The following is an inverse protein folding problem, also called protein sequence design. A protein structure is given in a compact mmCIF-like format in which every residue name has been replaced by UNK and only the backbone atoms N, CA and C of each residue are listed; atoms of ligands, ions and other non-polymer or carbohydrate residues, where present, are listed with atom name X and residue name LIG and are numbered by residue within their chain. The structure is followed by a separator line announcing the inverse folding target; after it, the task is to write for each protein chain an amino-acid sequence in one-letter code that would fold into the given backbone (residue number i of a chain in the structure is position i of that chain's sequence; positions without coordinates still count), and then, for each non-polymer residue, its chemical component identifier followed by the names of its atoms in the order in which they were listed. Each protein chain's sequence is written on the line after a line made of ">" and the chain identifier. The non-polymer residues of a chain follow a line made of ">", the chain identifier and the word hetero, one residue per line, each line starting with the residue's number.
data_IF_102645941712
#
_entry.id   IF_102645941712
#
_cell.length_a   1.000
_cell.length_b   1.000
_cell.length_c   1.000
_cell.angle_alpha   90.00
_cell.angle_beta   90.00
_cell.angle_gamma   90.00
#
_symmetry.space_group_name_H-M   'P 1'
#
loop_
_entity.id
_entity.type
_entity.pdbx_description
1 polymer ?
#
# COMPACT_ATOMS: atom_id res chain seq x y z
N UNK A 1 10.27 -2.49 2.04
CA UNK A 1 10.26 -1.99 3.50
C UNK A 1 9.77 -0.71 3.92
N UNK A 2 9.88 -0.10 4.80
CA UNK A 2 8.88 0.84 6.02
C UNK A 2 10.15 2.07 6.03
N UNK A 3 10.16 2.93 5.36
CA UNK A 3 10.79 4.22 5.36
C UNK A 3 9.88 5.28 6.21
N UNK A 4 10.66 6.59 6.56
CA UNK A 4 10.07 7.75 7.21
C UNK A 4 10.93 8.87 5.94
N UNK A 5 10.55 9.41 5.28
CA UNK A 5 11.02 9.79 4.21
C UNK A 5 11.15 11.64 4.10
N UNK A 6 11.87 12.52 4.60
CA UNK A 6 11.88 13.76 5.29
C UNK A 6 12.17 14.50 3.88
N UNK A 7 11.55 15.57 3.09
CA UNK A 7 11.78 16.46 2.12
C UNK A 7 12.73 15.72 1.07
N UNK A 8 13.53 14.20 0.87
CA UNK A 8 13.99 13.56 0.47
C UNK A 8 13.33 12.53 -0.03
N UNK A 9 13.79 11.31 -1.47
CA UNK A 9 13.15 10.10 -1.21
C UNK A 9 14.27 9.37 -0.64
N UNK A 10 15.27 9.53 -0.16
CA UNK A 10 16.02 8.65 0.49
C UNK A 10 15.55 8.89 2.01
N UNK A 11 15.12 7.43 2.30
CA UNK A 11 14.70 7.41 4.14
C UNK A 11 15.58 7.31 5.04
N UNK A 12 15.42 8.50 6.15
CA UNK A 12 16.05 9.05 7.32
C UNK A 12 16.29 7.47 7.78
N UNK A 13 14.85 6.86 8.39
CA UNK A 13 14.85 5.70 8.76
C UNK A 13 14.72 4.74 7.98
N UNK A 14 14.94 3.14 7.88
CA UNK A 14 13.99 2.53 6.99
C UNK A 14 14.32 0.65 7.58
N UNK A 15 13.26 0.24 7.58
CA UNK A 15 13.51 -1.28 8.28
C UNK A 15 12.58 -2.07 7.05
N UNK A 16 13.58 -3.34 7.04
CA UNK A 16 12.77 -4.65 6.35
C UNK A 16 10.97 -4.21 6.75
N UNK A 17 9.80 -4.86 6.13
CA UNK A 17 9.15 -4.68 6.12
C UNK A 17 8.39 -6.19 6.95
N UNK A 18 7.46 -5.69 8.11
CA UNK A 18 7.36 -6.53 8.83
C UNK A 18 6.40 -6.14 10.38
N UNK A 19 5.96 -7.22 11.07
CA UNK A 19 4.91 -6.76 12.05
C UNK A 19 5.37 -7.21 12.98
N UNK A 20 5.17 -6.89 14.42
CA UNK A 20 5.27 -7.71 15.65
C UNK A 20 4.42 -8.25 15.83
N UNK A 21 4.05 -9.50 16.40
CA UNK A 21 2.64 -10.51 16.99
C UNK A 21 2.72 -10.34 18.55
N UNK A 22 4.10 -10.21 19.07
CA UNK A 22 4.55 -9.53 20.41
C UNK A 22 6.17 -8.98 20.78
N UNK A 23 6.32 -8.32 21.29
CA UNK A 23 7.78 -7.66 21.94
C UNK A 23 8.75 -8.37 21.36
N UNK A 24 8.74 -9.45 21.14
CA UNK A 24 10.05 -10.07 20.73
C UNK A 24 10.10 -10.45 19.71
N UNK A 25 8.93 -10.87 18.50
CA UNK A 25 8.87 -11.66 17.52
C UNK A 25 8.47 -11.06 16.22
N UNK A 26 9.23 -10.29 15.71
CA UNK A 26 8.89 -10.31 14.24
C UNK A 26 8.80 -10.89 13.07
N UNK A 27 7.35 -11.23 12.34
CA UNK A 27 6.82 -11.49 10.73
C UNK A 27 7.41 -10.52 10.39
N UNK A 28 8.12 -11.46 8.69
CA UNK A 28 7.95 -10.54 7.44
C UNK A 28 6.90 -10.17 6.73
N UNK A 29 6.90 -9.32 5.98
CA UNK A 29 5.84 -9.18 5.59
C UNK A 29 6.04 -9.06 4.08
N UNK A 30 5.12 -9.56 2.89
CA UNK A 30 5.38 -9.23 1.65
C UNK A 30 4.24 -8.52 1.01
N UNK A 31 4.38 -7.38 0.46
CA UNK A 31 3.36 -6.30 0.04
C UNK A 31 2.42 -7.12 -1.12
N UNK A 32 3.15 -7.60 -1.79
CA UNK A 32 2.54 -8.68 -3.13
C UNK A 32 1.75 -9.78 -3.09
N UNK A 33 1.32 -9.76 -0.98
CA UNK A 33 0.02 -10.81 -0.95
C UNK A 33 -1.30 -10.74 -1.49
N UNK A 34 -1.69 -9.62 -1.84
CA UNK A 34 -3.15 -9.48 -2.36
C UNK A 34 -4.19 -9.77 -0.80
N UNK A 35 -3.22 -9.86 0.12
CA UNK A 35 -4.32 -9.68 1.77
C UNK A 35 -4.21 -8.18 2.26
N UNK A 36 -5.50 -8.00 2.84
CA UNK A 36 -5.56 -6.80 3.45
C UNK A 36 -3.85 -6.40 4.73
N UNK A 37 -3.43 -5.35 4.65
CA UNK A 37 -2.59 -4.77 5.75
C UNK A 37 -3.49 -3.21 6.06
N UNK A 38 -2.99 -3.36 7.82
CA UNK A 38 -3.78 -2.44 8.17
C UNK A 38 -1.81 -1.82 8.82
N UNK A 39 -1.59 -0.41 8.82
CA UNK A 39 -0.76 0.45 8.98
C UNK A 39 -1.69 1.56 10.43
N UNK A 40 -0.94 2.18 10.92
CA UNK A 40 -0.57 3.50 11.75
C UNK A 40 0.70 4.25 11.70
N UNK A 41 0.09 5.62 11.68
CA UNK A 41 1.64 6.55 11.42
C UNK A 41 0.44 7.75 12.68
N UNK A 42 1.82 7.28 13.98
CA UNK A 42 1.28 7.95 15.26
C UNK A 42 2.29 8.97 15.33
N UNK A 43 1.78 9.87 16.10
CA UNK A 43 3.40 11.32 16.08
C UNK A 43 2.98 11.51 17.53
N UNK A 44 3.94 11.82 18.74
CA UNK A 44 3.35 12.07 19.80
C UNK A 44 4.43 13.36 19.75
N UNK A 45 4.20 14.66 19.73
CA UNK A 45 4.40 15.98 19.83
C UNK A 45 5.68 16.05 21.61
N UNK A 46 4.69 15.52 22.43
CA UNK A 46 5.66 15.60 23.78
C UNK A 46 7.39 14.75 23.53
N UNK A 47 7.15 13.96 23.26
CA UNK A 47 8.46 12.87 22.69
C UNK A 47 9.17 13.33 21.11
N UNK A 48 8.59 14.41 20.64
CA UNK A 48 8.73 13.99 19.53
C UNK A 48 9.34 12.62 18.43
N UNK A 49 8.11 11.93 18.27
CA UNK A 49 8.15 10.85 18.26
C UNK A 49 7.20 10.11 16.92
N UNK A 50 7.48 9.67 15.86
CA UNK A 50 6.89 9.64 14.61
C UNK A 50 6.71 7.57 15.34
N UNK A 51 6.28 7.17 15.09
CA UNK A 51 6.29 5.90 15.07
C UNK A 51 4.87 4.93 13.83
N UNK A 52 5.43 4.14 13.07
CA UNK A 52 5.00 2.97 12.07
C UNK A 52 4.71 2.16 12.82
N UNK A 53 3.48 1.35 12.40
CA UNK A 53 3.18 0.54 13.16
C UNK A 53 2.20 -0.75 12.07
N UNK A 54 2.40 -1.43 12.05
CA UNK A 54 1.98 -2.41 10.57
C UNK A 54 1.28 -3.69 11.03
N UNK A 55 0.03 -4.34 10.46
CA UNK A 55 -0.27 -5.29 10.94
C UNK A 55 -1.11 -6.33 10.35
N UNK A 56 -1.47 -6.99 10.23
CA UNK A 56 -2.11 -8.25 9.07
C UNK A 56 -3.72 -8.58 9.65
N UNK A 57 -4.04 -7.98 11.24
CA UNK A 57 -4.71 -8.54 12.50
C UNK A 57 -5.48 -7.18 12.31
N UNK A 58 -6.70 -7.51 12.58
CA UNK A 58 -7.19 -6.27 13.31
C UNK A 58 -6.68 -5.41 15.04
N UNK A 59 -6.12 -5.62 15.66
CA UNK A 59 -4.98 -5.50 16.75
C UNK A 59 -3.76 -4.72 16.40
N UNK A 60 -3.88 -3.42 16.69
CA UNK A 60 -2.54 -2.58 16.80
C UNK A 60 -1.43 -3.35 17.09
N UNK A 61 -0.20 -3.99 16.77
CA UNK A 61 0.86 -4.58 17.82
C UNK A 61 1.07 -3.10 18.56
N UNK A 62 1.93 -3.76 20.10
CA UNK A 62 2.10 -2.50 20.96
C UNK A 62 3.69 -2.13 20.75
N UNK A 63 4.27 -3.12 20.07
CA UNK A 63 5.73 -2.52 19.38
C UNK A 63 5.89 -2.30 18.25
N UNK A 64 6.01 -0.84 17.56
CA UNK A 64 6.13 -0.41 15.92
C UNK A 64 7.15 -0.94 15.72
N UNK A 65 6.84 -0.65 14.40
CA UNK A 65 8.24 -1.76 13.22
C UNK A 65 9.42 -0.53 13.08
N UNK A 66 8.88 0.76 12.99
CA UNK A 66 9.69 1.47 12.37
C UNK A 66 9.47 2.82 13.81
N UNK A 67 10.25 3.66 14.45
CA UNK A 67 10.14 4.76 15.26
C UNK A 67 11.58 5.59 15.07
N UNK A 68 10.89 7.23 14.59
CA UNK A 68 11.82 7.90 14.71
C UNK A 68 11.65 9.24 15.43
N UNK A 69 12.68 9.89 16.27
CA UNK A 69 12.48 11.28 16.94
C UNK A 69 13.06 12.22 15.83
N UNK A 70 12.03 13.18 15.56
CA UNK A 70 11.73 14.59 14.81
C UNK A 70 10.93 15.37 15.04
N UNK A 71 11.28 16.63 15.78
CA UNK A 71 10.39 17.50 15.82
C UNK A 71 9.56 18.29 14.33
N UNK A 72 8.30 17.68 13.85
CA UNK A 72 8.09 18.08 13.11
C UNK A 72 7.31 19.89 12.54
N UNK A 73 7.45 20.15 13.97
CA UNK A 73 7.28 21.85 14.03
C UNK A 73 8.28 22.33 12.96
N UNK A 74 9.29 22.00 12.93
CA UNK A 74 10.01 22.37 12.19
C UNK A 74 10.31 22.34 10.56
N UNK A 75 9.42 21.34 10.00
CA UNK A 75 9.07 21.15 8.93
C UNK A 75 7.31 21.82 8.82
N UNK A 76 6.82 21.57 9.57
CA UNK A 76 5.21 21.72 9.13
C UNK A 76 4.90 23.36 9.30
N UNK A 77 4.13 23.28 8.26
CA UNK A 77 3.80 24.73 7.74
C UNK A 77 2.39 24.81 8.41
N UNK A 78 1.38 26.26 8.68
CA UNK A 78 0.50 26.23 9.46
C UNK A 78 -0.86 25.96 8.46
N UNK A 79 -0.79 25.39 7.55
CA UNK A 79 -1.53 24.26 6.35
C UNK A 79 -1.03 23.24 6.02
N UNK A 80 -1.27 22.32 6.34
CA UNK A 80 -1.44 20.94 5.51
C UNK A 80 -2.47 19.99 4.85
N UNK A 81 -1.59 19.56 3.79
CA UNK A 81 -2.39 18.24 2.90
C UNK A 81 -2.40 16.60 3.79
N UNK A 82 -2.75 15.88 4.13
CA UNK A 82 -2.40 14.48 4.49
C UNK A 82 -3.43 13.70 2.94
N UNK A 83 -2.47 12.54 2.96
CA UNK A 83 -3.39 11.63 1.86
C UNK A 83 -2.48 10.94 1.35
N UNK A 84 -2.56 9.40 0.35
CA UNK A 84 -1.83 8.73 0.03
C UNK A 84 -1.42 8.90 -1.65
N UNK A 85 0.14 8.78 -1.76
CA UNK A 85 -0.06 8.65 -3.03
C UNK A 85 0.71 7.53 -3.39
N UNK A 86 1.08 6.97 -4.53
CA UNK A 86 1.27 5.43 -4.84
C UNK A 86 1.58 5.45 -5.93
N UNK A 87 3.17 5.43 -6.85
CA UNK A 87 3.66 4.25 -8.34
C UNK A 87 3.46 3.29 -8.46
N UNK A 88 3.58 3.05 -10.00
CA UNK A 88 3.84 1.75 -10.14
C UNK A 88 4.76 1.77 -11.39
N UNK A 89 5.89 0.78 -11.41
CA UNK A 89 7.01 0.86 -12.34
C UNK A 89 6.60 -0.94 -12.76
N UNK A 90 7.53 -1.50 -13.44
CA UNK A 90 7.76 -2.73 -13.95
C UNK A 90 8.73 -3.65 -12.95
N UNK A 91 7.99 -4.79 -12.35
CA UNK A 91 6.41 -4.85 -12.76
C UNK A 91 5.74 -4.27 -12.13
N UNK A 92 4.31 -3.96 -13.06
CA UNK A 92 3.10 -3.44 -12.04
C UNK A 92 2.63 -3.69 -11.12
N UNK A 93 1.68 -2.82 -9.99
CA UNK A 93 1.13 -3.39 -8.98
C UNK A 93 -0.17 -2.30 -9.11
N UNK A 94 -1.45 -2.68 -8.56
CA UNK A 94 -3.03 -2.01 -8.20
C UNK A 94 -2.34 -1.54 -6.50
N UNK A 95 -2.80 -0.42 -5.76
CA UNK A 95 -2.83 -0.23 -4.86
C UNK A 95 -3.79 0.80 -4.17
N UNK A 96 -4.57 -0.11 -3.54
CA UNK A 96 -5.93 0.34 -3.06
C UNK A 96 -6.09 1.12 -1.80
N UNK A 97 -6.53 1.54 -1.26
CA UNK A 97 -7.12 2.20 0.20
C UNK A 97 -8.60 1.93 0.79
N UNK A 98 -8.52 1.23 1.25
CA UNK A 98 -10.34 -0.38 1.91
C UNK A 98 -10.93 1.32 2.39
N UNK A 99 -10.24 2.22 3.51
CA UNK A 99 -10.46 2.67 4.68
C UNK A 99 -9.08 3.69 5.02
N UNK A 100 -9.97 4.71 5.70
CA UNK A 100 -8.85 5.45 6.85
C UNK A 100 -9.33 6.48 7.42
N UNK A 101 -8.53 6.96 8.69
CA UNK A 101 -9.05 7.63 9.47
C UNK A 101 -7.87 8.25 9.90
N UNK A 102 -8.10 10.15 10.34
CA UNK A 102 -7.38 10.56 10.36
C UNK A 102 -7.83 11.73 11.31
N UNK A 103 -7.05 11.72 13.04
CA UNK A 103 -7.29 12.86 13.24
C UNK A 103 -5.87 13.47 14.31
N UNK A 104 -5.89 14.85 14.69
CA UNK A 104 -5.31 15.80 15.16
C UNK A 104 -5.56 15.66 16.86
N UNK A 105 -4.59 16.09 17.37
CA UNK A 105 -4.97 15.90 18.98
C UNK A 105 -5.50 15.03 19.35
N UNK A 106 -5.47 13.77 19.09
CA UNK A 106 -5.81 12.71 19.68
C UNK A 106 -6.21 11.87 19.04
N UNK A 107 -7.06 10.12 19.54
CA UNK A 107 -6.75 9.15 18.88
C UNK A 107 -7.60 9.07 17.36
N UNK A 108 -7.53 8.60 16.19
CA UNK A 108 -7.77 8.37 14.93
C UNK A 108 -9.17 7.32 15.40
N UNK A 109 -10.54 7.42 14.43
CA UNK A 109 -11.62 6.65 14.74
C UNK A 109 -10.86 5.44 14.23
N UNK A 110 -11.10 4.25 14.84
CA UNK A 110 -10.99 2.80 14.41
C UNK A 110 -11.96 2.58 13.36
N UNK A 111 -11.46 1.84 12.05
CA UNK A 111 -12.14 1.02 11.04
C UNK A 111 -13.04 0.07 11.38
N UNK A 112 -14.11 -0.06 11.11
CA UNK A 112 -14.70 -1.12 11.33
C UNK A 112 -14.00 -2.39 10.26
N UNK A 113 -13.49 -3.05 10.81
CA UNK A 113 -12.92 -3.65 9.11
C UNK A 113 -13.64 -4.66 8.62
N UNK A 114 -15.30 -5.12 8.82
CA UNK A 114 -16.32 -5.43 8.51
C UNK A 114 -16.75 -5.44 7.59
N UNK A 115 -16.73 -3.95 7.41
CA UNK A 115 -17.90 -2.92 6.16
C UNK A 115 -16.79 -2.29 5.42
N UNK A 116 -15.63 -2.86 5.00
CA UNK A 116 -14.10 -2.23 4.51
C UNK A 116 -14.88 -3.22 2.71
N UNK A 117 -14.80 -2.86 1.97
CA UNK A 117 -14.22 -2.86 0.57
C UNK A 117 -13.51 -4.01 0.58
N UNK A 118 -14.41 -5.21 -0.36
CA UNK A 118 -13.55 -6.19 -0.43
C UNK A 118 -12.71 -5.75 -2.12
N UNK A 119 -11.45 -6.17 -2.28
CA UNK A 119 -10.39 -5.96 -2.94
C UNK A 119 -11.40 -6.75 -4.48
N UNK A 120 -10.68 -5.97 -5.45
CA UNK A 120 -11.17 -6.54 -6.84
C UNK A 120 -11.34 -7.77 -7.36
N UNK A 121 -11.75 -8.34 -7.68
CA UNK A 121 -11.52 -9.86 -8.04
C UNK A 121 -10.65 -9.84 -9.43
N UNK A 122 -9.88 -10.40 -10.17
CA UNK A 122 -9.61 -10.65 -11.60
C UNK A 122 -10.74 -10.45 -12.57
N UNK A 123 -10.61 -9.91 -13.44
CA UNK A 123 -11.64 -10.29 -14.16
C UNK A 123 -11.86 -11.06 -15.39
N UNK A 124 -13.03 -11.93 -15.43
CA UNK A 124 -13.28 -12.74 -16.00
C UNK A 124 -12.81 -12.34 -17.22
N UNK A 125 -11.82 -13.24 -18.02
CA UNK A 125 -11.50 -13.31 -19.35
C UNK A 125 -12.59 -13.87 -20.26
N UNK A 126 -13.69 -12.87 -20.83
CA UNK A 126 -14.90 -13.33 -21.53
C UNK A 126 -13.66 -14.03 -22.98
N UNK A 127 -13.57 -14.73 -23.14
CA UNK A 127 -12.64 -15.28 -24.39
C UNK A 127 -13.96 -15.13 -25.65
N UNK A 128 -14.29 -14.58 -25.75
CA UNK A 128 -14.56 -14.66 -27.41
C UNK A 128 -13.77 -15.18 -28.67
N UNK A 129 -14.70 -16.56 -29.02
CA UNK A 129 -13.23 -17.26 -29.76
C UNK A 129 -13.66 -16.43 -31.35
N UNK A 130 -12.67 -15.99 -31.68
CA UNK A 130 -12.44 -14.95 -33.17
C UNK A 130 -11.64 -16.12 -33.64
N UNK A 131 -12.69 -16.73 -34.59
CA UNK A 131 -12.65 -17.73 -35.69
C UNK A 131 -12.12 -17.13 -36.73
N UNK A 132 -10.80 -16.59 -37.27
CA UNK A 132 -10.46 -16.52 -38.66
C UNK A 132 -10.28 -17.58 -39.53
N UNK A 133 -11.60 -17.35 -40.52
CA UNK A 133 -11.23 -17.76 -41.90
C UNK A 133 -10.78 -17.25 -42.66
N UNK A 134 -9.27 -17.96 -43.26
CA UNK A 134 -8.73 -17.65 -44.40
C UNK A 134 -9.25 -18.34 -45.40
N UNK A 135 -9.80 -17.55 -46.47
CA UNK A 135 -10.38 -18.13 -47.56
C UNK A 135 -9.14 -17.55 -48.65
N UNK A 136 -8.41 -19.24 -49.18
CA UNK A 136 -7.35 -18.60 -50.00
C UNK A 136 -7.69 -19.04 -51.23
N UNK A 137 -8.47 -18.39 -52.33
CA UNK A 137 -8.75 -18.45 -53.63
C UNK A 137 -7.39 -18.19 -54.80
N UNK A 138 -7.11 -19.71 -55.27
CA UNK A 138 -5.88 -19.80 -56.10
C UNK A 138 -6.70 -19.64 -57.50
N UNK A 139 -6.68 -19.07 -57.89
CA UNK A 139 -7.04 -18.40 -59.36
C UNK A 139 -5.90 -18.69 -60.32
N UNK A 140 -6.31 -20.08 -61.08
CA UNK A 140 -5.12 -20.24 -62.03
C UNK A 140 -5.68 -20.11 -63.47
N UNK A 141 -4.73 -18.75 -63.98
CA UNK A 141 -5.21 -18.02 -65.20
C UNK A 141 -4.11 -19.31 -66.55
N UNK A 142 -4.78 -19.66 -67.47
CA UNK A 142 -4.00 -19.89 -68.53
C UNK A 142 -3.72 -18.73 -69.55
N UNK A 143 -2.50 -19.09 -69.39
CA UNK A 143 -1.84 -18.16 -71.59
C UNK A 143 -1.59 -19.26 -72.35
N UNK A 144 -2.38 -18.47 -73.84
CA UNK A 144 -2.25 -18.93 -74.52
C UNK A 144 -1.05 -19.60 -75.44
#
# INVERSE_FOLDING_TARGET
>A
HVGIDINSLQSNPSVTAGYYINESTKRNLTFKSGKTILAWVDYDSSQSLISVTISRTSSKPKKPILSFVMDLSTIFHDTLYVGFSASTGLPASSHYIMGWSFKMNGPAQTLDLSSLPQLPGPKKKQTSMIIWVSIIALGLSKSA
#
